data_IF_909940462622
#
_entry.id   IF_909940462622
#
_cell.length_a   1.000
_cell.length_b   1.000
_cell.length_c   1.000
_cell.angle_alpha   90.00
_cell.angle_beta   90.00
_cell.angle_gamma   90.00
#
_symmetry.space_group_name_H-M   'P 1'
#
loop_
_entity.id
_entity.type
_entity.pdbx_description
1 polymer ?
#
# COMPACT_ATOMS: atom_id res chain seq x y z
N UNK A 1 16.99 8.30 19.24
CA UNK A 1 17.05 7.27 17.85
C UNK A 1 17.82 8.67 17.15
N UNK A 2 18.45 8.17 16.35
CA UNK A 2 19.18 9.28 15.08
C UNK A 2 18.16 9.59 14.47
N UNK A 3 18.50 10.56 13.47
CA UNK A 3 17.73 11.01 12.50
C UNK A 3 17.22 9.65 11.33
N UNK A 4 18.55 8.17 10.56
CA UNK A 4 18.45 7.66 10.01
C UNK A 4 17.56 6.50 11.00
N UNK A 5 17.89 6.33 12.08
CA UNK A 5 16.76 5.59 12.24
C UNK A 5 15.32 5.73 12.51
N UNK A 6 14.96 7.27 13.19
CA UNK A 6 13.73 7.63 12.54
C UNK A 6 13.07 7.29 11.19
N UNK A 7 13.70 7.83 10.12
CA UNK A 7 13.79 7.34 8.33
C UNK A 7 13.17 6.05 8.05
N UNK A 8 14.31 4.98 9.53
CA UNK A 8 13.91 3.55 8.57
C UNK A 8 12.54 3.20 9.32
N UNK A 9 12.52 3.71 11.05
CA UNK A 9 11.24 3.29 11.36
C UNK A 9 9.71 3.87 10.74
N UNK A 10 9.70 4.81 10.24
CA UNK A 10 8.77 5.97 9.78
C UNK A 10 8.55 4.99 8.35
N UNK A 11 9.28 5.00 7.45
CA UNK A 11 9.45 3.93 6.57
C UNK A 11 8.47 1.94 6.61
N UNK A 12 8.95 1.34 7.38
CA UNK A 12 8.97 0.25 7.41
C UNK A 12 7.32 0.34 8.36
N UNK A 13 7.26 1.38 9.09
CA UNK A 13 5.63 1.48 9.55
C UNK A 13 4.72 1.74 8.18
N UNK A 14 5.31 2.68 7.06
CA UNK A 14 4.41 2.49 6.12
C UNK A 14 3.78 1.56 5.42
N UNK A 15 5.07 0.71 4.97
CA UNK A 15 5.17 -0.19 4.41
C UNK A 15 4.00 -1.37 4.65
N UNK A 16 4.48 -1.42 6.06
CA UNK A 16 3.68 -2.63 6.65
C UNK A 16 1.67 -1.96 6.83
N UNK A 17 1.48 -0.85 7.15
CA UNK A 17 0.86 -0.43 6.87
C UNK A 17 -0.27 0.19 5.37
N UNK A 18 0.34 0.28 4.32
CA UNK A 18 0.18 -0.12 3.71
C UNK A 18 -0.50 -0.80 2.84
N UNK A 19 0.07 -1.79 3.41
CA UNK A 19 0.10 -3.78 2.96
C UNK A 19 -1.15 -4.28 3.39
N UNK A 20 -1.19 -3.88 4.99
CA UNK A 20 -2.49 -3.92 5.30
C UNK A 20 -4.06 -3.31 4.73
N UNK A 21 -4.01 -2.20 4.25
CA UNK A 21 -5.14 -1.40 3.28
C UNK A 21 -5.15 -2.35 1.87
N UNK A 22 -3.94 -2.47 1.28
CA UNK A 22 -4.16 -3.44 0.23
C UNK A 22 -5.08 -4.11 0.31
N UNK A 23 -4.67 -5.49 1.42
CA UNK A 23 -6.31 -6.22 1.73
C UNK A 23 -7.55 -5.54 1.60
N UNK A 24 -7.70 -4.54 2.34
CA UNK A 24 -9.25 -3.94 2.84
C UNK A 24 -9.59 -3.31 1.73
N UNK A 25 -8.64 -3.23 0.57
CA UNK A 25 -9.50 -2.60 -0.81
C UNK A 25 -9.81 -3.30 -1.52
N UNK A 26 -8.97 -4.91 -1.60
CA UNK A 26 -8.85 -5.78 -2.69
C UNK A 26 -10.55 -6.55 -2.08
N UNK A 27 -10.85 -6.37 -0.56
CA UNK A 27 -12.41 -6.70 -0.29
C UNK A 27 -13.61 -5.97 -0.61
N UNK A 28 -12.71 -4.80 -0.70
CA UNK A 28 -13.95 -3.51 -1.03
C UNK A 28 -14.21 -3.35 -2.71
N UNK A 29 -13.05 -3.71 -3.09
CA UNK A 29 -13.30 -4.14 -5.23
C UNK A 29 -14.09 -5.05 -5.30
N UNK A 30 -14.29 -6.21 -4.45
CA UNK A 30 -14.64 -7.52 -4.52
C UNK A 30 -16.27 -6.96 -3.79
N UNK A 31 -16.55 -6.85 -3.05
CA UNK A 31 -17.60 -6.08 -2.19
C UNK A 31 -18.28 -5.21 -3.97
N UNK A 32 -17.68 -4.17 -4.17
CA UNK A 32 -18.25 -3.55 -5.51
C UNK A 32 -18.90 -3.78 -6.74
N UNK A 33 -17.59 -5.24 -7.01
CA UNK A 33 -18.26 -6.02 -8.10
C UNK A 33 -19.46 -6.91 -7.77
N UNK A 34 -19.58 -7.38 -6.32
CA UNK A 34 -20.86 -8.18 -5.86
C UNK A 34 -21.90 -7.12 -5.99
N UNK A 35 -22.02 -5.84 -5.96
CA UNK A 35 -23.30 -4.87 -6.04
C UNK A 35 -23.48 -4.51 -7.40
N UNK A 36 -22.62 -4.77 -8.52
CA UNK A 36 -22.73 -4.96 -9.83
C UNK A 36 -22.03 -3.35 -10.50
N UNK A 37 -21.00 -2.63 -9.44
CA UNK A 37 -20.42 -1.77 -9.52
C UNK A 37 -18.52 -1.95 -10.25
N UNK A 38 -18.93 -2.76 -11.25
CA UNK A 38 -17.52 -3.00 -11.88
C UNK A 38 -16.44 -1.73 -12.24
N UNK A 39 -17.01 -0.81 -12.50
CA UNK A 39 -16.17 0.40 -12.43
C UNK A 39 -15.88 1.23 -11.69
N UNK A 40 -16.49 1.13 -10.34
CA UNK A 40 -16.07 1.24 -9.04
C UNK A 40 -14.87 0.48 -8.67
N UNK A 41 -15.19 -1.08 -8.60
CA UNK A 41 -14.29 -1.71 -8.04
C UNK A 41 -12.64 -1.76 -8.83
N UNK A 42 -12.96 -1.51 -10.49
CA UNK A 42 -11.61 -1.24 -10.88
C UNK A 42 -10.93 -0.46 -10.57
N UNK A 43 -11.76 1.02 -10.30
CA UNK A 43 -10.96 2.08 -9.62
C UNK A 43 -10.31 2.11 -8.76
N UNK A 44 -10.83 1.21 -7.76
CA UNK A 44 -10.24 0.25 -6.49
C UNK A 44 -8.96 -0.23 -6.50
N UNK A 45 -9.20 -1.41 -7.35
CA UNK A 45 -8.17 -1.81 -7.83
C UNK A 45 -6.99 -1.26 -8.46
N UNK A 46 -6.68 -0.49 -9.18
CA UNK A 46 -5.63 0.40 -9.86
C UNK A 46 -5.82 1.14 -8.49
N UNK A 47 -6.34 1.93 -7.41
CA UNK A 47 -5.32 2.81 -6.48
C UNK A 47 -4.42 1.26 -5.54
N UNK A 48 -4.97 0.03 -5.51
CA UNK A 48 -4.16 -0.89 -4.86
C UNK A 48 -2.61 -0.97 -5.71
N UNK A 49 -3.04 -0.92 -7.10
CA UNK A 49 -1.85 -1.19 -8.09
C UNK A 49 -1.14 -0.10 -7.70
N UNK A 50 -1.31 1.11 -7.61
CA UNK A 50 -0.43 1.94 -7.35
C UNK A 50 0.21 1.97 -5.90
N UNK A 51 -0.90 1.67 -4.81
CA UNK A 51 0.11 1.65 -3.01
C UNK A 51 1.10 0.52 -3.31
N UNK A 52 0.92 -0.53 -4.05
CA UNK A 52 1.96 -1.86 -4.61
C UNK A 52 3.12 -1.12 -4.94
N UNK A 53 3.44 -0.38 -6.18
CA UNK A 53 4.25 0.79 -6.63
C UNK A 53 4.81 1.33 -5.73
N UNK A 54 4.06 1.89 -4.90
CA UNK A 54 4.78 2.99 -3.94
C UNK A 54 5.16 1.85 -2.71
N UNK A 55 5.07 1.09 -1.82
CA UNK A 55 5.54 0.40 -0.83
C UNK A 55 6.89 -0.39 -2.19
N UNK A 56 7.08 -1.00 -2.94
CA UNK A 56 8.02 -1.33 -3.59
C UNK A 56 9.14 -0.39 -3.65
N UNK A 57 8.87 0.71 -4.10
CA UNK A 57 10.07 2.21 -3.70
C UNK A 57 10.61 2.53 -2.54
N UNK A 58 9.85 2.47 -1.27
CA UNK A 58 9.74 2.12 0.02
C UNK A 58 10.72 1.59 0.51
N UNK A 59 10.24 0.60 -0.04
CA UNK A 59 11.02 -0.69 0.38
C UNK A 59 12.55 -1.02 0.03
N UNK A 60 12.82 -0.20 -1.04
CA UNK A 60 14.12 -0.25 -1.52
C UNK A 60 14.93 0.87 -1.21
N UNK A 61 14.30 2.44 -1.07
CA UNK A 61 14.75 3.21 0.57
C UNK A 61 15.05 2.87 1.13
N UNK A 62 14.39 1.70 1.96
CA UNK A 62 14.86 0.76 2.75
C UNK A 62 16.18 -0.41 3.18
N UNK A 63 16.10 -0.41 1.74
CA UNK A 63 17.21 -1.32 1.74
C UNK A 63 18.64 -0.43 1.42
N UNK A 64 18.73 0.70 1.06
CA UNK A 64 19.57 1.42 0.50
C UNK A 64 19.97 2.57 2.21
N UNK A 65 19.02 2.72 2.90
CA UNK A 65 19.33 2.78 4.48
C UNK A 65 20.26 2.03 5.49
N UNK A 66 20.85 1.26 4.49
CA UNK A 66 21.59 0.32 5.49
C UNK A 66 22.99 1.47 6.43
#
# INVERSE_FOLDING_TARGET
MSEKEDLKHILDHFVHHSKDHEGEFEELAAKARAMGEAAIADSILKGVEQMKKSNASFEEALRLLS
#
